data_IF_377374720310
#
_entry.id   IF_377374720310
#
_cell.length_a   1.000
_cell.length_b   1.000
_cell.length_c   1.000
_cell.angle_alpha   90.00
_cell.angle_beta   90.00
_cell.angle_gamma   90.00
#
_symmetry.space_group_name_H-M   'P 1'
#
loop_
_entity.id
_entity.type
_entity.pdbx_description
1 polymer ?
#
# COMPACT_ATOMS: atom_id res chain seq x y z
N UNK A 1 -10.24 17.61 -7.08
CA UNK A 1 -9.23 16.62 -6.94
C UNK A 1 -9.00 16.47 -5.41
N UNK A 2 -9.86 15.32 -4.92
CA UNK A 2 -9.91 15.06 -3.72
C UNK A 2 -9.18 13.71 -3.44
N UNK A 3 -8.13 14.43 -2.52
CA UNK A 3 -7.00 12.96 -2.18
C UNK A 3 -7.65 12.32 -0.75
N UNK A 4 -8.17 10.73 -0.93
CA UNK A 4 -8.23 10.27 -0.22
C UNK A 4 -7.15 10.22 1.11
N UNK A 5 -7.87 10.47 2.18
CA UNK A 5 -7.49 10.98 3.41
C UNK A 5 -6.74 9.82 3.84
N UNK A 6 -5.71 9.21 3.69
CA UNK A 6 -5.26 7.80 4.16
C UNK A 6 -4.28 8.92 5.01
N UNK A 7 -4.45 7.33 6.52
CA UNK A 7 -3.81 7.62 7.47
C UNK A 7 -2.14 7.65 7.27
N UNK A 8 -0.99 8.12 7.78
CA UNK A 8 0.23 7.58 7.75
C UNK A 8 0.89 6.17 7.65
N UNK A 9 0.02 5.24 8.48
CA UNK A 9 0.39 3.87 8.93
C UNK A 9 -0.15 3.26 7.20
N UNK A 10 -1.79 3.66 6.50
CA UNK A 10 -2.30 3.02 5.39
C UNK A 10 -1.10 3.37 4.40
N UNK A 11 -0.56 4.35 4.52
CA UNK A 11 -0.13 5.30 3.30
C UNK A 11 1.37 4.27 2.84
N UNK A 12 1.80 3.98 4.61
CA UNK A 12 3.17 3.18 4.64
C UNK A 12 2.83 1.68 3.98
N UNK A 13 1.58 1.03 4.19
CA UNK A 13 1.14 -0.19 3.70
C UNK A 13 0.71 0.03 2.22
N UNK A 14 -0.28 0.72 1.99
CA UNK A 14 0.20 1.12 0.52
C UNK A 14 1.48 1.65 -0.20
N UNK A 15 2.70 2.08 0.01
CA UNK A 15 3.77 2.25 -1.03
C UNK A 15 4.35 1.28 -1.23
N UNK A 16 4.63 -0.11 0.44
CA UNK A 16 4.83 -1.60 0.42
C UNK A 16 4.04 -2.62 -0.75
N UNK A 17 2.79 -2.11 -1.05
CA UNK A 17 2.32 -2.69 -1.87
C UNK A 17 2.73 -2.46 -3.54
N UNK A 18 2.98 -1.33 -3.80
CA UNK A 18 3.58 -0.42 -5.02
C UNK A 18 4.78 -1.10 -5.13
N UNK A 19 5.72 -1.41 -3.93
CA UNK A 19 7.08 -1.79 -4.11
C UNK A 19 6.74 -3.48 -4.60
N UNK A 20 5.59 -4.36 -4.58
CA UNK A 20 5.78 -5.40 -4.54
C UNK A 20 5.85 -6.46 -3.77
N UNK A 21 5.64 -5.47 -2.40
CA UNK A 21 5.80 -6.51 -1.04
C UNK A 21 4.45 -7.37 -0.79
N UNK A 22 4.58 -8.49 0.16
CA UNK A 22 3.60 -9.18 0.20
C UNK A 22 3.19 -9.20 1.25
N UNK A 23 2.03 -9.46 2.04
CA UNK A 23 1.75 -9.22 3.60
C UNK A 23 2.63 -9.43 4.27
N UNK A 24 3.33 -10.78 4.22
CA UNK A 24 4.43 -11.25 5.63
C UNK A 24 5.82 -10.40 5.63
N UNK A 25 5.97 -9.62 3.96
CA UNK A 25 7.36 -9.15 3.84
C UNK A 25 6.74 -7.38 4.40
N UNK A 26 5.48 -7.15 4.41
CA UNK A 26 5.03 -5.81 4.75
C UNK A 26 4.82 -5.84 6.20
N UNK A 27 4.41 -6.19 6.77
CA UNK A 27 4.10 -6.80 8.42
C UNK A 27 5.45 -6.19 9.25
N UNK A 28 7.13 -7.34 8.21
CA UNK A 28 8.31 -7.29 9.02
C UNK A 28 8.77 -5.95 8.81
N UNK A 29 8.56 -5.45 7.75
CA UNK A 29 8.82 -4.08 7.27
C UNK A 29 8.37 -2.97 8.09
N UNK A 30 7.15 -2.88 8.97
CA UNK A 30 6.52 -1.84 9.30
C UNK A 30 6.92 -2.64 10.53
N UNK A 31 7.09 -4.18 11.26
CA UNK A 31 7.12 -4.01 12.56
C UNK A 31 5.90 -4.36 12.87
N UNK A 32 4.79 -4.29 12.21
CA UNK A 32 3.27 -4.91 12.76
C UNK A 32 3.30 -6.40 12.86
N UNK A 33 1.89 -6.70 12.92
CA UNK A 33 1.15 -8.51 12.59
C UNK A 33 0.93 -8.30 10.95
N UNK A 34 0.69 -9.23 10.27
CA UNK A 34 0.56 -9.85 9.16
C UNK A 34 -1.10 -9.60 9.10
N UNK A 35 -1.74 -9.80 10.49
CA UNK A 35 -3.21 -9.57 10.57
C UNK A 35 -3.73 -8.23 10.84
N UNK A 36 -2.57 -7.16 11.60
CA UNK A 36 -2.39 -5.33 11.06
C UNK A 36 -2.53 -4.93 9.41
N UNK A 37 -1.56 -5.92 9.13
CA UNK A 37 -1.71 -5.25 7.85
C UNK A 37 -2.66 -5.79 6.95
N UNK A 38 -3.20 -7.04 7.11
CA UNK A 38 -4.68 -7.43 6.86
C UNK A 38 -5.52 -6.27 6.66
N UNK A 39 -6.23 -5.32 7.95
CA UNK A 39 -7.25 -4.74 8.56
C UNK A 39 -6.18 -3.19 8.02
N UNK A 40 -5.25 -2.89 7.69
CA UNK A 40 -4.85 -1.90 6.99
C UNK A 40 -5.15 -1.82 5.41
N UNK A 41 -5.42 -3.19 4.84
CA UNK A 41 -6.03 -3.33 3.41
C UNK A 41 -7.26 -3.15 3.26
N UNK A 42 -7.49 -3.73 4.24
CA UNK A 42 -9.23 -3.78 4.07
C UNK A 42 -9.39 -2.47 4.10
N UNK A 43 -9.18 -1.12 4.81
CA UNK A 43 -9.25 0.07 5.53
C UNK A 43 -9.10 1.14 3.97
N UNK A 44 -7.77 0.66 3.26
CA UNK A 44 -7.59 1.10 1.93
C UNK A 44 -8.49 1.18 0.89
N UNK A 45 -8.64 -0.19 0.82
CA UNK A 45 -10.03 -0.93 -0.05
C UNK A 45 -10.76 0.18 -0.22
N UNK A 46 -11.68 0.29 1.12
CA UNK A 46 -12.75 1.00 1.38
C UNK A 46 -12.45 2.45 1.08
N UNK A 47 -11.18 3.03 1.68
CA UNK A 47 -11.19 4.54 1.20
C UNK A 47 -10.74 4.80 -0.29
N UNK A 48 -9.76 4.08 -0.95
CA UNK A 48 -10.03 3.58 -2.37
C UNK A 48 -10.99 3.58 -3.54
N UNK A 49 -11.55 2.58 -2.60
CA UNK A 49 -13.05 2.15 -3.64
C UNK A 49 -12.57 0.98 -4.37
N UNK A 50 -11.69 0.33 -3.91
CA UNK A 50 -11.05 -0.78 -4.92
C UNK A 50 -11.48 -2.03 -4.44
N UNK A 51 -11.14 -3.08 -5.26
CA UNK A 51 -11.53 -4.40 -4.72
C UNK A 51 -10.21 -5.57 -4.44
N UNK A 52 -9.19 -4.95 -4.49
CA UNK A 52 -7.84 -5.94 -4.51
C UNK A 52 -6.64 -5.06 -4.16
N UNK A 53 -5.47 -5.93 -4.22
CA UNK A 53 -4.31 -5.12 -4.25
C UNK A 53 -3.82 -4.29 -5.87
N UNK A 54 -4.09 -5.14 -6.79
CA UNK A 54 -3.42 -4.73 -8.05
C UNK A 54 -4.45 -3.07 -8.26
N UNK A 55 -5.67 -3.55 -8.10
CA UNK A 55 -5.96 -2.06 -8.39
C UNK A 55 -5.69 -0.72 -7.23
N UNK A 56 -5.11 -1.49 -6.18
CA UNK A 56 -4.86 -0.30 -4.86
C UNK A 56 -4.00 -0.06 -5.91
N UNK A 57 -2.69 -0.20 -6.18
CA UNK A 57 -1.82 0.01 -6.58
C UNK A 57 -1.85 0.60 -7.97
N UNK A 58 -2.62 0.40 -8.80
CA UNK A 58 -2.92 1.12 -9.91
C UNK A 58 -3.34 2.27 -9.52
N UNK A 59 -4.42 2.83 -8.70
CA UNK A 59 -5.02 4.12 -8.27
C UNK A 59 -4.24 4.49 -7.64
N UNK A 60 -2.68 3.73 -7.08
CA UNK A 60 -1.78 4.71 -5.75
C UNK A 60 -0.86 5.19 -7.31
N UNK A 61 -0.74 4.38 -8.26
CA UNK A 61 0.11 5.45 -9.20
C UNK A 61 -0.16 6.41 -10.11
N UNK A 62 -2.15 5.93 -10.37
CA UNK A 62 -2.43 6.98 -11.25
C UNK A 62 -2.78 8.09 -10.55
N UNK A 63 -3.31 8.55 -9.43
CA UNK A 63 -3.43 9.24 -8.57
C UNK A 63 -2.12 9.53 -7.73
N UNK A 64 -0.70 10.01 -8.05
CA UNK A 64 0.38 10.13 -7.75
C UNK A 64 0.12 9.76 -5.52
N UNK A 65 -0.46 9.34 -5.03
CA UNK A 65 -0.94 9.28 -4.00
C UNK A 65 0.73 8.94 -2.94
N UNK A 66 1.53 8.44 -3.62
CA UNK A 66 2.58 8.15 -2.95
C UNK A 66 3.93 8.51 -3.97
N UNK A 67 4.95 9.41 -2.90
CA UNK A 67 6.18 9.19 -3.86
C UNK A 67 7.19 8.11 -3.88
N UNK A 68 7.43 7.35 -4.70
CA UNK A 68 7.89 6.38 -4.95
C UNK A 68 9.70 6.99 -5.17
N UNK A 69 10.04 6.49 -3.74
CA UNK A 69 11.36 6.89 -3.72
C UNK A 69 12.26 5.44 -3.86
N UNK A 70 12.59 5.73 -4.80
CA UNK A 70 13.81 4.35 -5.48
C UNK A 70 12.44 3.32 -5.25
N UNK A 71 12.31 2.70 -6.41
CA UNK A 71 12.03 1.62 -7.23
C UNK A 71 13.64 0.64 -7.04
N UNK A 72 13.65 -0.37 -6.03
CA UNK A 72 14.60 -1.47 -5.77
C UNK A 72 14.31 -2.47 -7.24
N UNK A 73 15.23 -2.18 -8.02
CA UNK A 73 14.89 -3.40 -9.10
C UNK A 73 15.70 -4.73 -8.33
N UNK A 74 14.82 -5.45 -7.56
CA UNK A 74 15.60 -6.63 -6.77
C UNK A 74 14.75 -7.65 -7.41
N UNK A 75 14.52 -8.42 -8.61
CA UNK A 75 14.56 -9.10 -9.12
C UNK A 75 15.61 -9.33 -9.70
N UNK A 76 16.37 -10.51 -8.92
CA UNK A 76 17.53 -10.84 -9.40
C UNK A 76 18.13 -12.17 -8.42
#
# INVERSE_FOLDING_TARGET
>A
MMRPALSPRERAVLLCMVEGLGEKATALRLQISVYTVKEYRASLYRKLEVRNATEAVRVARQQLLIPVAGASPLCA
#
